data_IF_149964850731
#
_entry.id   IF_149964850731
#
_cell.length_a   1.000
_cell.length_b   1.000
_cell.length_c   1.000
_cell.angle_alpha   90.00
_cell.angle_beta   90.00
_cell.angle_gamma   90.00
#
_symmetry.space_group_name_H-M   'P 1'
#
loop_
_entity.id
_entity.type
_entity.pdbx_description
1 polymer ?
#
# COMPACT_ATOMS: atom_id res chain seq x y z
N UNK A 1 13.52 -0.43 20.72
CA UNK A 1 13.46 0.66 19.19
C UNK A 1 12.43 1.69 18.56
N UNK A 2 12.27 2.50 18.24
CA UNK A 2 10.70 2.83 17.79
C UNK A 2 10.47 2.65 16.41
N UNK A 3 11.21 1.73 15.48
CA UNK A 3 10.87 1.33 14.11
C UNK A 3 11.74 2.65 13.08
N UNK A 4 11.99 2.41 11.68
CA UNK A 4 12.65 3.34 10.93
C UNK A 4 11.55 4.65 10.39
N UNK A 5 12.31 5.41 9.80
CA UNK A 5 11.38 6.46 9.20
C UNK A 5 10.79 6.28 7.86
N UNK A 6 9.88 5.05 8.08
CA UNK A 6 9.20 4.79 6.49
C UNK A 6 7.76 4.31 6.98
N UNK A 7 7.33 4.42 5.74
CA UNK A 7 5.45 3.77 5.81
C UNK A 7 5.45 2.10 5.21
N UNK A 8 5.27 1.36 6.46
CA UNK A 8 5.16 -0.32 5.45
C UNK A 8 4.18 -0.38 4.64
N UNK A 9 3.97 -0.88 3.94
CA UNK A 9 2.81 -1.36 3.36
C UNK A 9 2.83 -2.43 2.34
N UNK A 10 2.21 -3.55 2.53
CA UNK A 10 0.98 -4.74 2.29
C UNK A 10 0.51 -4.62 1.35
N UNK A 11 0.20 -4.93 -0.29
CA UNK A 11 -0.31 -4.98 -1.07
C UNK A 11 -0.44 -6.03 -1.59
N UNK A 12 -1.43 -7.02 -1.59
CA UNK A 12 -1.69 -8.18 -2.01
C UNK A 12 -2.88 -7.99 -3.60
N UNK A 13 -2.35 -8.19 -4.67
CA UNK A 13 -2.97 -8.03 -6.00
C UNK A 13 -2.88 -9.33 -7.08
N UNK A 14 -2.86 -10.66 -6.73
CA UNK A 14 -2.70 -11.90 -8.05
C UNK A 14 -3.97 -12.03 -7.42
N UNK A 15 -4.19 -13.11 -6.63
CA UNK A 15 -5.73 -14.13 -7.20
C UNK A 15 -6.61 -13.30 -6.28
N UNK A 16 -6.23 -12.36 -6.11
CA UNK A 16 -7.28 -11.30 -5.33
C UNK A 16 -8.00 -10.57 -6.42
N UNK A 17 -7.08 -10.49 -7.64
CA UNK A 17 -8.35 -9.72 -8.55
C UNK A 17 -9.41 -10.50 -9.17
N UNK A 18 -9.40 -11.99 -8.87
CA UNK A 18 -9.55 -12.88 -9.76
C UNK A 18 -11.38 -13.18 -8.49
N UNK A 19 -10.63 -13.52 -6.95
CA UNK A 19 -11.37 -13.58 -6.06
C UNK A 19 -12.21 -12.67 -4.92
N UNK A 20 -11.93 -11.36 -5.20
CA UNK A 20 -12.51 -10.47 -4.02
C UNK A 20 -12.40 -8.83 -4.80
N UNK A 21 -12.84 -8.85 -5.62
CA UNK A 21 -12.81 -7.69 -6.69
C UNK A 21 -13.10 -6.51 -5.51
N UNK A 22 -14.38 -6.78 -4.83
CA UNK A 22 -14.48 -5.16 -4.37
C UNK A 22 -14.31 -5.27 -3.10
N UNK A 23 -13.74 -5.99 -2.26
CA UNK A 23 -12.92 -5.61 -1.00
C UNK A 23 -11.31 -5.34 -0.85
N UNK A 24 -10.72 -4.91 -2.11
CA UNK A 24 -9.49 -4.73 -2.38
C UNK A 24 -9.49 -3.10 -3.20
N UNK A 25 -8.81 -1.86 -2.35
CA UNK A 25 -9.19 -0.74 -2.61
C UNK A 25 -7.88 -1.13 -3.64
N UNK A 26 -8.91 -0.46 -5.34
CA UNK A 26 -7.73 0.48 -6.12
C UNK A 26 -7.30 0.71 -5.81
N UNK A 27 -5.96 0.59 -6.66
CA UNK A 27 -5.00 1.30 -7.00
C UNK A 27 -4.91 2.55 -6.74
N UNK A 28 -5.55 3.50 -7.44
CA UNK A 28 -6.02 4.55 -6.66
C UNK A 28 -6.44 5.39 -5.69
N UNK A 29 -7.27 3.58 -4.94
CA UNK A 29 -7.54 4.05 -3.87
C UNK A 29 -6.49 3.98 -2.38
N UNK A 30 -5.62 2.90 -3.13
CA UNK A 30 -5.01 2.42 -2.02
C UNK A 30 -3.58 3.54 -1.83
N UNK A 31 -2.99 3.95 -3.41
CA UNK A 31 -2.64 5.37 -3.07
C UNK A 31 -2.63 6.89 -2.34
N UNK A 32 -3.87 6.96 -2.64
CA UNK A 32 -5.07 8.16 -2.22
C UNK A 32 -4.01 8.26 -0.19
N UNK A 33 -4.93 6.73 0.41
CA UNK A 33 -4.70 6.11 1.62
C UNK A 33 -3.33 6.22 2.21
N UNK A 34 -2.26 5.75 1.04
CA UNK A 34 -0.51 5.89 1.61
C UNK A 34 -0.36 7.38 1.61
N UNK A 35 -0.44 8.54 0.35
CA UNK A 35 -0.39 9.58 0.91
C UNK A 35 -0.76 10.39 2.12
N UNK A 36 -2.03 10.01 2.46
CA UNK A 36 -3.19 10.23 3.60
C UNK A 36 -2.44 9.71 5.22
N UNK A 37 -2.01 9.07 5.21
CA UNK A 37 -1.01 8.21 6.03
C UNK A 37 -0.02 8.45 6.23
N UNK A 38 1.18 9.16 4.95
CA UNK A 38 2.24 10.06 5.13
C UNK A 38 2.34 11.21 5.15
N UNK A 39 1.16 12.04 5.14
CA UNK A 39 1.39 13.24 5.46
C UNK A 39 0.33 13.74 7.54
N UNK A 40 0.15 12.27 7.41
CA UNK A 40 -0.44 12.46 9.04
C UNK A 40 0.75 12.36 9.93
N UNK A 41 1.39 11.39 9.43
CA UNK A 41 2.36 10.72 10.01
C UNK A 41 3.99 11.39 9.83
N UNK A 42 4.20 12.44 8.78
CA UNK A 42 5.32 13.15 8.29
C UNK A 42 6.32 12.35 7.99
N UNK A 43 5.99 11.40 7.23
CA UNK A 43 6.77 10.44 6.56
C UNK A 43 6.88 10.38 5.29
N UNK A 44 7.75 9.99 4.65
CA UNK A 44 8.36 10.78 3.09
C UNK A 44 9.00 9.68 2.62
N UNK A 45 8.83 8.69 3.25
CA UNK A 45 9.35 6.84 2.26
C UNK A 45 8.27 5.90 2.95
N UNK A 46 7.59 5.22 1.87
CA UNK A 46 7.27 4.08 1.81
C UNK A 46 7.74 2.55 1.40
N UNK A 47 7.79 1.93 2.13
CA UNK A 47 8.16 0.75 1.45
C UNK A 47 6.90 -0.09 1.35
N UNK A 48 6.86 -1.38 -0.36
CA UNK A 48 5.70 -1.08 -0.70
C UNK A 48 6.35 -2.62 -0.32
N UNK A 49 5.08 -3.92 0.00
CA UNK A 49 5.59 -5.35 -0.49
C UNK A 49 4.58 -5.90 -1.30
N UNK A 50 4.59 -5.81 -2.79
CA UNK A 50 3.41 -6.31 -3.46
C UNK A 50 3.88 -7.67 -3.95
N UNK A 51 3.03 -8.33 -4.15
CA UNK A 51 2.64 -9.58 -5.36
C UNK A 51 2.77 -8.97 -6.92
N UNK A 52 2.58 -8.08 -7.20
CA UNK A 52 1.99 -7.19 -8.28
C UNK A 52 3.41 -7.85 -9.49
N UNK A 53 2.76 -8.34 -10.44
CA UNK A 53 3.79 -8.63 -11.62
C UNK A 53 5.02 -7.06 -11.78
N UNK A 54 5.89 -6.62 -12.67
CA UNK A 54 6.77 -5.74 -12.33
C UNK A 54 6.43 -5.20 -13.60
N UNK A 55 4.88 -5.20 -14.13
CA UNK A 55 5.11 -4.64 -15.53
C UNK A 55 4.22 -3.11 -15.01
#
# INVERSE_FOLDING_TARGET
AKGGSYLGVHLRRKDFIWGHREDVPSLKGAVKKIRSLMKKLKLQQVFVATDADGE
#
